data_IF_357027035621
#
_entry.id   IF_357027035621
#
_cell.length_a   1.000
_cell.length_b   1.000
_cell.length_c   1.000
_cell.angle_alpha   90.00
_cell.angle_beta   90.00
_cell.angle_gamma   90.00
#
_symmetry.space_group_name_H-M   'P 1'
#
loop_
_entity.id
_entity.type
_entity.pdbx_description
1 polymer ?
#
# COMPACT_ATOMS: atom_id res chain seq x y z
N UNK A 1 8.46 17.18 -10.25
CA UNK A 1 8.89 16.33 -9.01
C UNK A 1 7.73 15.04 -8.65
N UNK A 2 7.89 13.90 -8.30
CA UNK A 2 6.94 12.82 -8.03
C UNK A 2 6.20 12.95 -6.84
N UNK A 3 5.27 12.62 -7.08
CA UNK A 3 4.81 12.11 -5.66
C UNK A 3 3.86 10.84 -5.70
N UNK A 4 4.23 10.44 -3.99
CA UNK A 4 3.77 8.82 -3.84
C UNK A 4 3.28 9.22 -2.88
N UNK A 5 1.59 8.21 -2.68
CA UNK A 5 0.38 8.70 -1.39
C UNK A 5 0.44 7.07 -0.83
N UNK A 6 1.20 6.80 0.18
CA UNK A 6 0.47 5.27 1.06
C UNK A 6 -0.99 5.62 1.51
N UNK A 7 -2.06 4.86 0.93
CA UNK A 7 -3.66 4.91 1.27
C UNK A 7 -3.81 4.28 2.51
N UNK A 8 -4.20 4.02 3.27
CA UNK A 8 -4.81 3.16 4.50
C UNK A 8 -6.40 3.07 4.55
N UNK A 9 -7.22 1.97 3.51
CA UNK A 9 -8.64 1.83 4.07
C UNK A 9 -8.70 1.45 5.79
N UNK A 10 -9.63 1.41 5.62
CA UNK A 10 -10.16 1.16 7.28
C UNK A 10 -11.09 -0.48 7.55
N UNK A 11 -10.57 -1.25 8.52
CA UNK A 11 -10.27 -2.39 8.33
C UNK A 11 -11.26 -3.20 9.35
N UNK A 12 -11.76 -4.30 8.95
CA UNK A 12 -12.46 -5.28 9.99
C UNK A 12 -12.19 -6.65 9.99
N UNK A 13 -11.30 -6.80 10.74
CA UNK A 13 -10.55 -8.40 11.12
C UNK A 13 -11.49 -8.96 11.29
N UNK A 14 -11.69 -10.30 10.49
CA UNK A 14 -12.50 -11.04 10.44
C UNK A 14 -11.84 -12.65 11.36
N UNK A 15 -12.61 -13.41 11.96
CA UNK A 15 -12.57 -14.56 12.99
C UNK A 15 -11.17 -14.02 13.95
N UNK A 16 -10.70 -14.56 14.77
CA UNK A 16 -9.44 -14.71 15.40
C UNK A 16 -8.29 -14.05 15.10
N UNK A 17 -8.29 -13.99 13.37
CA UNK A 17 -7.18 -13.12 12.56
C UNK A 17 -7.04 -11.42 13.14
N UNK A 18 -5.69 -11.53 13.94
CA UNK A 18 -5.35 -10.12 13.94
C UNK A 18 -3.90 -9.65 13.53
N UNK A 19 -3.43 -8.39 13.26
CA UNK A 19 -2.02 -8.15 13.16
C UNK A 19 -1.58 -6.81 13.84
N UNK A 20 -0.74 -7.66 15.23
CA UNK A 20 -0.22 -6.15 16.04
C UNK A 20 0.69 -5.52 14.97
N UNK A 21 0.32 -3.71 14.55
CA UNK A 21 0.89 -3.25 13.98
C UNK A 21 1.30 -2.21 15.25
N UNK A 22 2.79 -1.92 15.50
CA UNK A 22 3.16 -1.28 16.78
C UNK A 22 2.95 0.43 15.91
N UNK A 23 2.09 1.16 16.53
CA UNK A 23 1.58 2.58 16.05
C UNK A 23 2.62 3.31 16.26
N UNK A 24 3.34 2.92 17.20
CA UNK A 24 4.75 3.56 17.56
C UNK A 24 5.88 4.12 16.63
N UNK A 25 6.01 2.87 15.85
CA UNK A 25 6.93 2.86 14.56
C UNK A 25 6.38 3.48 13.28
N UNK A 26 5.34 3.39 13.32
CA UNK A 26 4.29 3.81 12.04
C UNK A 26 5.06 5.29 11.57
N UNK A 27 5.01 6.37 12.37
CA UNK A 27 5.34 7.79 12.30
C UNK A 27 7.40 7.95 12.26
N UNK A 28 8.10 7.43 13.38
CA UNK A 28 9.20 7.34 12.66
C UNK A 28 9.68 6.84 11.34
N UNK A 29 9.31 5.25 11.17
CA UNK A 29 9.32 4.51 9.77
C UNK A 29 9.00 5.37 8.38
N UNK A 30 8.15 6.01 8.84
CA UNK A 30 7.67 7.23 7.73
C UNK A 30 7.85 8.09 7.28
N UNK A 31 8.89 8.85 8.09
CA UNK A 31 9.71 10.14 8.29
C UNK A 31 10.80 9.77 7.94
N UNK A 32 11.89 8.51 7.97
CA UNK A 32 12.67 8.30 7.39
C UNK A 32 12.76 7.36 6.25
N UNK A 33 11.79 7.48 5.82
CA UNK A 33 11.24 6.81 3.91
C UNK A 33 10.93 8.14 3.36
N UNK A 34 10.16 9.25 3.82
CA UNK A 34 10.49 10.60 3.49
C UNK A 34 12.03 11.09 2.66
N UNK A 35 12.30 11.20 4.06
CA UNK A 35 14.02 11.49 3.96
C UNK A 35 14.40 10.94 3.14
N UNK A 36 14.67 9.51 3.04
CA UNK A 36 15.38 9.02 2.18
C UNK A 36 14.72 9.64 0.33
N UNK A 37 13.23 9.13 -0.15
CA UNK A 37 12.55 9.35 -1.17
C UNK A 37 13.34 10.94 -1.46
N UNK A 38 13.07 11.75 -0.74
CA UNK A 38 13.04 13.07 -0.58
C UNK A 38 14.52 13.83 -1.36
N UNK A 39 14.94 12.90 -0.92
CA UNK A 39 17.02 12.82 -1.66
C UNK A 39 17.14 12.31 -3.04
N UNK A 40 15.98 11.49 -3.45
CA UNK A 40 16.14 11.12 -4.86
C UNK A 40 14.95 12.50 -5.45
N UNK A 41 14.64 12.23 -5.05
CA UNK A 41 13.34 13.78 -5.74
C UNK A 41 12.17 13.21 -5.54
N UNK A 42 11.51 12.39 -4.90
CA UNK A 42 10.23 11.97 -4.86
C UNK A 42 9.84 12.27 -3.44
N UNK A 43 8.29 12.85 -3.07
CA UNK A 43 7.72 13.31 -2.25
C UNK A 43 7.01 12.29 -1.63
N UNK A 44 7.16 11.46 -0.39
CA UNK A 44 6.33 10.65 -0.14
C UNK A 44 5.24 11.04 1.14
N UNK A 45 4.05 10.82 0.90
CA UNK A 45 3.27 11.19 1.91
C UNK A 45 2.29 9.98 2.19
N UNK A 46 1.29 10.05 3.22
CA UNK A 46 0.60 8.42 3.38
C UNK A 46 -0.53 9.58 4.24
N UNK A 47 -2.05 8.69 4.14
CA UNK A 47 -3.43 9.30 4.78
C UNK A 47 -4.30 7.89 5.14
N UNK A 48 -5.24 7.98 6.07
CA UNK A 48 -6.19 7.13 5.87
C UNK A 48 -7.03 7.68 5.52
N UNK A 49 -8.04 7.00 4.80
CA UNK A 49 -9.62 6.81 4.08
C UNK A 49 -10.47 6.13 4.67
N UNK A 50 -11.34 6.15 5.73
CA UNK A 50 -11.75 5.72 6.94
C UNK A 50 -13.36 5.28 6.34
N UNK A 51 -13.44 6.03 5.21
CA UNK A 51 -14.71 5.99 4.27
C UNK A 51 -14.83 4.28 3.36
N UNK A 52 -13.71 3.95 3.47
CA UNK A 52 -14.09 2.29 2.70
C UNK A 52 -13.62 1.55 3.88
N UNK A 53 -14.21 0.38 4.32
CA UNK A 53 -13.74 -0.98 4.76
C UNK A 53 -13.45 -1.97 4.15
N UNK A 54 -12.33 -2.93 4.23
CA UNK A 54 -11.95 -4.05 4.26
C UNK A 54 -12.33 -5.27 4.52
N UNK A 55 -12.92 -6.19 4.72
CA UNK A 55 -12.84 -7.35 5.48
C UNK A 55 -11.37 -8.22 5.08
N UNK A 56 -11.12 -8.55 6.86
CA UNK A 56 -9.49 -8.84 6.78
C UNK A 56 -9.38 -10.27 6.79
N UNK A 57 -8.46 -10.93 5.96
CA UNK A 57 -9.18 -12.59 6.47
C UNK A 57 -7.64 -13.18 6.62
N UNK A 58 -7.12 -12.45 5.96
CA UNK A 58 -5.51 -12.73 6.43
C UNK A 58 -4.42 -11.64 6.21
N UNK A 59 -3.10 -11.79 5.98
CA UNK A 59 -1.87 -10.70 5.79
C UNK A 59 -2.60 -10.34 4.19
N UNK A 60 -3.05 -11.21 3.18
CA UNK A 60 -2.95 -10.85 1.83
C UNK A 60 -4.02 -9.97 1.85
N UNK A 61 -4.84 -9.82 2.60
CA UNK A 61 -6.09 -9.40 2.99
C UNK A 61 -5.72 -7.69 3.13
N UNK A 62 -4.91 -8.14 4.40
CA UNK A 62 -4.13 -7.09 4.93
C UNK A 62 -3.33 -5.74 3.85
N UNK A 63 -2.55 -6.35 3.12
CA UNK A 63 -2.17 -5.33 2.10
C UNK A 63 -3.03 -5.15 1.09
N UNK A 64 -3.80 -5.96 0.68
CA UNK A 64 -4.76 -5.23 -0.01
C UNK A 64 -5.44 -4.09 0.48
N UNK A 65 -5.78 -3.72 1.78
CA UNK A 65 -6.25 -2.68 2.11
C UNK A 65 -5.55 -1.50 2.19
N UNK A 66 -4.12 -1.33 1.72
CA UNK A 66 -3.16 -0.60 1.63
C UNK A 66 -2.98 -0.14 -0.17
N UNK A 67 -3.69 0.88 0.06
CA UNK A 67 -3.35 1.61 -1.96
C UNK A 67 -2.29 2.48 -1.98
N UNK A 68 -1.51 2.31 -3.24
CA UNK A 68 -0.70 3.57 -3.39
C UNK A 68 -1.16 4.08 -4.94
N UNK A 69 -0.43 5.31 -4.48
CA UNK A 69 -0.69 6.23 -5.28
C UNK A 69 0.07 6.80 -6.11
N UNK A 70 0.38 7.08 -7.27
CA UNK A 70 1.16 8.06 -8.07
C UNK A 70 0.62 8.62 -9.62
N UNK A 71 0.18 9.42 -9.11
CA UNK A 71 -0.68 10.14 -10.46
C UNK A 71 0.13 10.19 -12.07
N UNK A 72 1.59 10.72 -11.56
CA UNK A 72 2.78 11.53 -12.31
C UNK A 72 2.98 9.97 -13.02
N UNK A 73 2.82 8.68 -12.11
CA UNK A 73 3.17 7.68 -13.29
C UNK A 73 1.69 6.58 -14.07
N UNK A 74 0.97 7.49 -13.89
CA UNK A 74 -0.54 6.72 -14.11
C UNK A 74 -1.06 5.38 -13.28
N UNK A 75 -0.83 5.77 -11.92
CA UNK A 75 -1.18 5.00 -10.89
C UNK A 75 -1.99 6.12 -9.78
N UNK A 76 -3.63 5.50 -10.60
CA UNK A 76 -4.76 6.20 -9.87
C UNK A 76 -4.64 5.77 -8.03
N UNK A 77 -4.93 4.22 -7.75
CA UNK A 77 -4.88 3.74 -7.07
C UNK A 77 -4.57 2.06 -6.97
N UNK A 78 -2.63 1.53 -6.68
CA UNK A 78 -2.30 0.06 -6.63
C UNK A 78 -2.62 -0.58 -5.67
N UNK A 79 -3.04 -1.64 -5.60
CA UNK A 79 -3.73 -2.30 -4.24
C UNK A 79 -2.43 -3.03 -3.76
N UNK A 80 -1.82 -2.83 -3.03
CA UNK A 80 0.10 -2.75 -2.35
C UNK A 80 -0.16 -5.06 -2.61
N UNK A 81 -1.11 -5.46 -2.00
CA UNK A 81 -1.01 -6.79 -2.11
C UNK A 81 -0.61 -7.11 -3.03
N UNK A 82 -1.42 -7.09 -4.19
CA UNK A 82 -2.14 -7.37 -5.88
C UNK A 82 -0.38 -7.32 -6.59
N UNK A 83 0.13 -6.27 -6.02
CA UNK A 83 1.73 -6.12 -7.40
C UNK A 83 2.82 -6.53 -6.64
N UNK A 84 2.84 -6.43 -5.41
CA UNK A 84 4.21 -7.05 -4.25
C UNK A 84 4.09 -8.46 -3.59
N UNK A 85 2.79 -8.68 -3.21
CA UNK A 85 2.55 -10.09 -2.82
C UNK A 85 3.12 -9.56 -1.86
N UNK A 86 2.51 -10.58 -0.71
CA UNK A 86 3.04 -10.88 0.72
C UNK A 86 4.41 -11.26 1.07
N UNK A 87 5.41 -10.65 2.14
CA UNK A 87 6.64 -11.20 2.17
C UNK A 87 6.61 -12.39 2.97
N UNK A 88 7.77 -13.39 2.71
CA UNK A 88 7.46 -14.45 4.05
C UNK A 88 7.13 -14.18 5.46
N UNK A 89 7.85 -12.91 5.94
CA UNK A 89 8.62 -12.54 7.40
C UNK A 89 6.66 -12.08 7.39
N UNK A 90 5.81 -11.17 6.43
CA UNK A 90 4.40 -10.71 6.89
C UNK A 90 5.29 -9.24 7.40
N UNK A 91 5.75 -8.77 7.43
CA UNK A 91 6.03 -7.76 8.12
C UNK A 91 5.82 -6.35 7.08
N UNK A 92 4.50 -5.79 7.73
CA UNK A 92 3.52 -5.35 6.83
C UNK A 92 4.76 -3.64 6.56
N UNK A 93 5.31 -3.31 7.23
CA UNK A 93 6.13 -1.80 7.19
C UNK A 93 7.21 -2.35 5.90
N UNK A 94 8.19 -3.47 6.20
CA UNK A 94 9.10 -4.04 5.12
C UNK A 94 8.31 -3.87 3.79
N UNK A 95 6.74 -4.74 3.57
CA UNK A 95 6.20 -4.42 2.93
C UNK A 95 5.76 -3.41 1.88
N UNK A 96 5.37 -2.01 3.05
CA UNK A 96 4.98 -0.92 2.28
C UNK A 96 6.01 0.29 1.45
N UNK A 97 7.12 -0.48 2.07
CA UNK A 97 8.61 0.35 1.64
C UNK A 97 8.88 -0.44 0.63
N UNK A 98 8.52 -1.43 0.07
CA UNK A 98 8.74 -2.64 -1.19
C UNK A 98 7.99 -2.23 -1.96
N UNK A 99 6.81 -1.68 -1.64
CA UNK A 99 5.82 -1.02 -2.65
C UNK A 99 6.53 0.28 -3.15
N UNK A 100 6.62 0.96 -2.08
CA UNK A 100 6.55 2.19 -1.99
C UNK A 100 7.66 2.69 -3.06
N UNK A 101 8.82 1.83 -2.78
CA UNK A 101 10.34 1.57 -3.74
C UNK A 101 10.40 1.42 -4.82
N UNK A 102 8.91 0.51 -5.08
CA UNK A 102 8.93 0.24 -6.44
C UNK A 102 8.22 0.89 -7.33
N UNK A 103 7.49 1.68 -6.60
CA UNK A 103 6.80 2.42 -7.73
C UNK A 103 7.55 3.94 -7.80
N UNK A 104 8.78 3.97 -6.69
CA UNK A 104 9.04 5.22 -7.19
C UNK A 104 10.48 5.42 -8.01
N UNK A 105 11.05 4.06 -7.88
CA UNK A 105 12.43 3.58 -8.68
C UNK A 105 12.02 2.78 -9.86
N UNK A 106 10.87 2.07 -10.30
CA UNK A 106 11.19 1.37 -11.04
C UNK A 106 9.41 0.78 -11.16
N UNK A 107 8.75 1.71 -11.86
CA UNK A 107 7.17 2.15 -11.87
C UNK A 107 6.67 1.37 -13.50
N UNK A 108 7.70 0.97 -14.08
CA UNK A 108 7.32 0.15 -15.68
C UNK A 108 7.52 -1.32 -15.26
N UNK A 109 8.29 -1.65 -14.20
CA UNK A 109 7.92 -3.03 -13.71
C UNK A 109 6.80 -3.14 -12.90
N UNK A 110 5.72 -2.83 -13.07
CA UNK A 110 4.55 -2.89 -12.57
C UNK A 110 3.41 -2.98 -13.15
N UNK A 111 3.01 -4.34 -13.72
CA UNK A 111 2.36 -4.60 -14.67
C UNK A 111 0.80 -3.59 -14.56
N UNK A 112 0.63 -3.09 -15.58
CA UNK A 112 -0.71 -2.26 -15.47
C UNK A 112 -1.67 -2.81 -14.94
N UNK A 113 -2.33 -3.05 -14.77
CA UNK A 113 -3.71 -3.72 -14.31
C UNK A 113 -4.61 -3.92 -15.41
N UNK A 114 -4.18 -5.58 -16.26
CA UNK A 114 -4.75 -5.83 -17.08
C UNK A 114 -6.32 -6.20 -16.82
N UNK A 115 -7.51 -5.90 -17.76
CA UNK A 115 -8.41 -5.70 -17.25
C UNK A 115 -9.28 -6.85 -17.07
N UNK A 116 -10.90 -6.32 -16.11
CA UNK A 116 -11.33 -6.97 -15.54
C UNK A 116 -11.32 -8.24 -14.76
N UNK A 117 -9.67 -8.34 -14.19
CA UNK A 117 -9.25 -9.49 -13.08
C UNK A 117 -9.83 -8.74 -11.89
N UNK A 118 -11.25 -8.85 -12.06
CA UNK A 118 -12.00 -9.04 -10.27
C UNK A 118 -11.40 -8.77 -9.16
N UNK A 119 -11.45 -7.67 -8.75
CA UNK A 119 -11.91 -6.75 -7.54
C UNK A 119 -12.58 -8.02 -6.64
N UNK A 120 -12.25 -8.80 -6.47
CA UNK A 120 -13.13 -9.71 -5.32
C UNK A 120 -12.62 -9.03 -3.79
N UNK A 121 -13.45 -8.36 -3.35
CA UNK A 121 -13.57 -7.80 -2.01
C UNK A 121 -12.83 -6.60 -1.87
N UNK A 122 -12.47 -5.81 -2.38
CA UNK A 122 -11.26 -4.27 -2.26
C UNK A 122 -12.94 -2.69 -2.65
N UNK A 123 -14.28 -3.40 -2.51
CA UNK A 123 -14.94 -2.21 -2.89
C UNK A 123 -15.15 -0.68 -3.83
N UNK A 124 -13.73 -0.98 -4.22
CA UNK A 124 -13.64 0.08 -5.78
C UNK A 124 -14.72 -0.25 -6.84
N UNK A 125 -15.73 0.36 -6.82
CA UNK A 125 -17.18 0.64 -7.44
C UNK A 125 -16.48 0.17 -8.54
N UNK A 126 -17.26 -0.82 -9.69
CA UNK A 126 -17.60 -0.65 -11.22
C UNK A 126 -18.13 0.43 -11.46
#
# INVERSE_FOLDING_TARGET
>A
MKTITVVFYDREFAGEWTYDLDEQKIQPFFDALNAELNSAGVQFDFCNEPNITLRVNGYGDLLNSIRIRSPEDGFSSLCLGQFIGPSPDTDLLADIKRGVRRVAFSPESIVPAGGDAICHNCGCGC
#
